data_IF_606402029237
#
_entry.id   IF_606402029237
#
_cell.length_a   1.000
_cell.length_b   1.000
_cell.length_c   1.000
_cell.angle_alpha   90.00
_cell.angle_beta   90.00
_cell.angle_gamma   90.00
#
_symmetry.space_group_name_H-M   'P 1'
#
loop_
_entity.id
_entity.type
_entity.pdbx_description
1 polymer ?
#
# COMPACT_ATOMS: atom_id res chain seq x y z
N UNK A 1 -0.72 94.55 -15.95
CA UNK A 1 -1.14 94.64 -17.31
C UNK A 1 -0.53 93.31 -18.04
N UNK A 2 -1.67 92.86 -18.65
CA UNK A 2 -1.16 91.40 -19.92
C UNK A 2 -0.52 90.44 -19.89
N UNK A 3 -0.52 89.75 -20.12
CA UNK A 3 -1.56 88.51 -20.70
C UNK A 3 -1.08 87.34 -21.18
N UNK A 4 -1.17 86.05 -20.69
CA UNK A 4 -1.52 84.51 -21.03
C UNK A 4 -0.56 84.75 -22.54
N UNK A 5 0.21 83.31 -22.83
CA UNK A 5 -0.22 82.18 -24.22
C UNK A 5 0.88 81.25 -24.11
N UNK A 6 0.58 80.28 -24.57
CA UNK A 6 1.06 78.69 -24.43
C UNK A 6 2.47 78.59 -25.08
N UNK A 7 3.53 77.65 -25.09
CA UNK A 7 4.11 77.23 -26.10
C UNK A 7 4.76 75.62 -24.86
N UNK A 8 4.00 74.78 -26.42
CA UNK A 8 4.31 73.06 -25.50
C UNK A 8 5.90 72.90 -26.20
N UNK A 9 6.79 72.47 -26.04
CA UNK A 9 8.04 71.72 -25.97
C UNK A 9 8.57 70.47 -25.34
N UNK A 10 8.06 69.24 -25.89
CA UNK A 10 9.22 67.86 -26.12
C UNK A 10 10.83 68.14 -25.39
N UNK A 11 11.11 67.91 -24.29
CA UNK A 11 12.70 67.07 -24.82
C UNK A 11 13.25 66.56 -23.91
N UNK A 12 13.80 65.06 -23.49
CA UNK A 12 14.69 64.84 -23.02
C UNK A 12 15.16 64.81 -21.34
N UNK A 13 15.49 64.00 -21.08
CA UNK A 13 16.02 62.72 -20.85
C UNK A 13 15.57 61.62 -19.70
N UNK A 14 15.84 60.63 -19.92
CA UNK A 14 15.91 59.16 -19.60
C UNK A 14 16.94 59.24 -18.00
N UNK A 15 16.93 59.00 -17.10
CA UNK A 15 18.01 58.07 -16.30
C UNK A 15 17.51 57.89 -15.18
N UNK A 16 17.30 56.40 -14.96
CA UNK A 16 18.11 55.63 -13.57
C UNK A 16 17.33 55.76 -12.32
N UNK A 17 15.76 55.02 -12.00
CA UNK A 17 15.65 54.46 -10.35
C UNK A 17 15.81 52.95 -10.46
N UNK A 18 16.96 52.48 -10.34
CA UNK A 18 17.04 51.25 -9.65
C UNK A 18 16.48 51.45 -8.24
N UNK A 19 15.55 50.32 -7.74
CA UNK A 19 15.67 50.40 -6.20
C UNK A 19 14.08 49.80 -5.79
N UNK A 20 14.06 48.63 -5.32
CA UNK A 20 13.61 47.79 -4.36
C UNK A 20 11.86 47.80 -4.86
N UNK A 21 11.25 46.38 -5.69
CA UNK A 21 10.06 45.92 -5.05
C UNK A 21 10.29 44.77 -3.84
N UNK A 22 9.60 44.62 -2.94
CA UNK A 22 10.05 43.28 -2.29
C UNK A 22 9.07 42.13 -2.79
N UNK A 23 9.64 41.16 -2.88
CA UNK A 23 8.98 39.78 -3.14
C UNK A 23 8.33 38.91 -1.37
N UNK A 24 7.25 39.18 -1.69
CA UNK A 24 6.53 38.76 -0.50
C UNK A 24 6.64 37.09 -0.68
N UNK A 25 6.93 36.39 0.44
CA UNK A 25 6.59 34.56 0.49
C UNK A 25 5.10 34.02 -0.17
N UNK A 26 5.58 33.67 -1.42
CA UNK A 26 4.66 32.68 -2.04
C UNK A 26 4.43 31.57 -0.88
N UNK A 27 2.89 31.56 -0.25
CA UNK A 27 2.19 30.20 0.20
C UNK A 27 2.53 29.06 -0.98
N UNK A 28 2.29 28.03 -1.08
CA UNK A 28 2.01 26.66 -1.44
C UNK A 28 0.12 26.33 -1.89
N UNK A 29 0.20 26.49 -2.94
CA UNK A 29 -1.00 26.20 -3.78
C UNK A 29 -1.66 24.90 -3.26
N UNK A 30 -2.40 24.52 -3.02
CA UNK A 30 -3.17 23.10 -2.55
C UNK A 30 -4.36 23.11 -4.02
N UNK A 31 -3.23 22.28 -4.96
CA UNK A 31 -4.70 22.22 -5.81
C UNK A 31 -5.47 20.94 -5.77
N UNK A 32 -6.60 20.79 -6.06
CA UNK A 32 -7.63 20.00 -5.92
C UNK A 32 -8.59 19.78 -7.26
N UNK A 33 -8.17 18.72 -7.71
CA UNK A 33 -9.60 18.37 -9.02
C UNK A 33 -9.03 16.73 -9.30
N UNK A 34 -10.21 16.01 -9.31
CA UNK A 34 -10.08 14.16 -9.03
C UNK A 34 -10.14 14.49 -11.13
N UNK A 35 -10.00 13.17 -11.46
CA UNK A 35 -10.04 12.24 -12.88
C UNK A 35 -10.24 12.59 -13.74
N UNK A 36 -9.15 11.90 -14.47
CA UNK A 36 -9.60 11.11 -15.50
C UNK A 36 -7.91 10.99 -16.83
N UNK A 37 -7.34 10.19 -16.84
CA UNK A 37 -6.36 9.75 -17.81
C UNK A 37 -5.30 11.08 -18.27
N UNK A 38 -3.72 10.54 -18.62
CA UNK A 38 -2.88 11.20 -18.92
C UNK A 38 -1.53 11.62 -18.12
N UNK A 39 -1.93 11.11 -16.97
CA UNK A 39 -0.93 11.72 -15.65
C UNK A 39 0.39 10.31 -15.85
N UNK A 40 1.29 10.81 -16.42
CA UNK A 40 2.68 10.16 -16.05
C UNK A 40 2.79 9.03 -14.87
N UNK A 41 3.72 7.78 -14.59
CA UNK A 41 3.51 6.84 -13.85
C UNK A 41 4.38 7.48 -12.93
N UNK A 42 3.91 8.08 -11.48
CA UNK A 42 4.72 8.33 -10.35
C UNK A 42 5.70 7.27 -9.76
N UNK A 43 6.64 8.03 -8.77
CA UNK A 43 7.81 7.77 -8.29
C UNK A 43 7.63 8.11 -7.31
N UNK A 44 7.39 7.42 -5.95
CA UNK A 44 7.27 8.44 -4.61
C UNK A 44 8.55 7.39 -3.98
N UNK A 45 9.26 8.58 -3.36
CA UNK A 45 10.53 8.65 -2.23
C UNK A 45 10.90 9.32 -1.71
N UNK A 46 11.57 8.70 -0.14
CA UNK A 46 11.94 10.01 0.77
C UNK A 46 10.80 10.75 1.59
N UNK A 47 10.20 9.28 2.06
CA UNK A 47 8.53 9.76 2.59
C UNK A 47 8.72 8.98 4.15
N UNK A 48 8.20 9.41 5.06
CA UNK A 48 7.73 9.14 6.22
C UNK A 48 6.94 7.97 6.16
N UNK A 49 7.43 7.25 7.72
CA UNK A 49 6.35 6.25 7.92
C UNK A 49 4.83 6.14 7.44
N UNK A 50 4.14 7.28 7.81
CA UNK A 50 3.18 7.77 8.22
C UNK A 50 2.47 8.21 6.56
N UNK A 51 3.66 8.93 5.93
CA UNK A 51 2.79 9.83 4.57
C UNK A 51 2.82 8.07 3.31
N UNK A 52 3.95 7.13 3.69
CA UNK A 52 3.57 5.98 3.19
C UNK A 52 1.98 4.55 3.34
N UNK A 53 1.82 5.12 4.92
CA UNK A 53 0.18 4.63 5.05
C UNK A 53 -0.49 5.42 4.92
N UNK A 54 -0.57 6.65 4.21
CA UNK A 54 -1.85 7.87 3.65
C UNK A 54 -1.62 7.25 2.53
N UNK A 55 -0.17 7.02 1.64
CA UNK A 55 -0.61 6.54 0.42
C UNK A 55 -1.55 5.42 -0.64
N UNK A 56 -0.88 4.38 0.73
CA UNK A 56 -1.15 3.15 0.78
C UNK A 56 -2.69 3.50 0.70
N UNK A 57 -3.92 4.25 2.03
CA UNK A 57 -5.06 4.01 2.21
C UNK A 57 -5.74 4.62 1.07
N UNK A 58 -4.91 5.35 -0.08
CA UNK A 58 -5.60 6.63 -0.61
C UNK A 58 -5.62 6.33 -2.41
N UNK A 59 -4.36 4.97 -2.93
CA UNK A 59 -4.07 4.26 -3.93
C UNK A 59 -4.80 3.31 -4.38
N UNK A 60 -5.01 3.08 -5.26
CA UNK A 60 -5.30 1.61 -5.96
C UNK A 60 -5.46 1.92 -7.31
N UNK A 61 -4.51 0.99 -8.37
CA UNK A 61 -3.85 0.50 -7.58
C UNK A 61 -2.30 1.09 -7.24
N UNK A 62 -1.09 0.45 -6.51
CA UNK A 62 -0.32 0.78 -5.77
C UNK A 62 0.84 0.03 -5.86
N UNK A 63 1.86 0.04 -5.86
CA UNK A 63 3.11 -0.43 -5.25
C UNK A 63 4.08 -0.69 -4.87
N UNK A 64 4.28 -1.05 -3.55
CA UNK A 64 5.40 -0.95 -2.86
C UNK A 64 7.04 -1.70 -3.01
N UNK A 65 8.06 -1.01 -2.96
CA UNK A 65 9.30 -2.08 -3.24
C UNK A 65 10.19 -1.53 -1.87
N UNK A 66 10.02 -2.62 -1.45
CA UNK A 66 11.24 -2.49 -0.14
C UNK A 66 12.68 -2.70 -0.40
N UNK A 67 13.17 -1.96 -0.06
CA UNK A 67 14.82 -1.88 -0.62
C UNK A 67 16.06 -1.45 0.26
N UNK A 68 17.08 -2.03 0.16
CA UNK A 68 18.02 -0.56 1.20
C UNK A 68 19.19 -0.22 0.16
N UNK A 69 19.85 1.20 0.72
CA UNK A 69 20.89 1.94 -0.60
C UNK A 69 21.60 0.85 -0.86
N UNK A 70 22.39 -0.11 0.02
CA UNK A 70 23.66 -1.10 0.08
C UNK A 70 23.29 -2.43 -0.35
N UNK A 71 22.09 -2.77 -1.04
CA UNK A 71 21.32 -3.87 -1.19
C UNK A 71 21.84 -4.25 -2.77
N UNK A 72 23.07 -4.96 -3.27
CA UNK A 72 22.99 -6.10 -4.23
C UNK A 72 22.03 -6.57 -4.62
N UNK A 73 21.52 -7.22 -4.13
CA UNK A 73 20.22 -7.92 -5.13
C UNK A 73 19.03 -6.98 -5.45
N UNK A 74 19.14 -5.69 -4.52
CA UNK A 74 18.28 -4.34 -4.97
C UNK A 74 18.50 -3.57 -5.87
N UNK A 75 19.84 -3.76 -6.28
CA UNK A 75 20.27 -3.82 -7.70
C UNK A 75 20.04 -4.00 -8.83
N UNK A 76 20.10 -5.59 -9.13
CA UNK A 76 19.75 -6.34 -9.96
C UNK A 76 17.81 -6.31 -10.28
N UNK A 77 17.14 -6.48 -9.17
CA UNK A 77 15.92 -6.29 -8.97
C UNK A 77 15.13 -4.94 -9.91
N UNK A 78 15.68 -3.60 -9.28
CA UNK A 78 15.20 -2.16 -9.67
C UNK A 78 14.78 -2.25 -11.10
N UNK A 79 15.33 -2.56 -12.22
CA UNK A 79 15.74 -2.81 -13.45
C UNK A 79 13.97 -3.04 -14.14
N UNK A 80 13.71 -4.29 -13.25
CA UNK A 80 12.58 -4.82 -13.54
C UNK A 80 11.30 -4.56 -12.98
N UNK A 81 11.43 -3.59 -11.73
CA UNK A 81 10.03 -2.99 -11.43
C UNK A 81 10.31 -1.85 -12.14
N UNK A 82 11.16 -0.91 -12.73
CA UNK A 82 10.90 0.02 -12.92
C UNK A 82 10.42 -0.29 -14.68
N UNK A 83 10.81 -1.32 -15.43
CA UNK A 83 10.18 -1.99 -16.41
C UNK A 83 8.25 -2.54 -16.25
N UNK A 84 8.41 -2.56 -15.34
CA UNK A 84 7.11 -3.02 -15.02
C UNK A 84 5.88 -1.41 -14.53
N UNK A 85 6.95 -1.10 -14.30
CA UNK A 85 6.34 0.61 -13.61
C UNK A 85 5.62 1.06 -15.10
N UNK A 86 6.45 1.21 -16.33
CA UNK A 86 6.27 1.94 -17.63
C UNK A 86 5.38 1.02 -18.52
N UNK A 87 5.42 -0.49 -18.41
CA UNK A 87 4.19 -1.48 -18.98
C UNK A 87 3.05 -1.23 -18.42
N UNK A 88 3.01 -1.25 -17.42
CA UNK A 88 1.56 -0.69 -16.38
C UNK A 88 1.36 0.50 -16.34
N UNK A 89 1.82 1.46 -16.61
CA UNK A 89 2.04 3.06 -16.61
C UNK A 89 1.05 3.28 -14.48
N UNK A 90 2.27 2.79 -14.06
CA UNK A 90 2.02 2.22 -12.17
C UNK A 90 2.77 3.27 -11.37
N UNK A 91 1.66 3.70 -10.08
CA UNK A 91 2.32 4.42 -9.25
C UNK A 91 3.14 3.59 -8.28
N UNK A 92 4.31 3.57 -8.00
CA UNK A 92 5.39 3.22 -6.89
C UNK A 92 6.30 4.01 -5.89
N UNK A 93 5.80 3.64 -4.61
CA UNK A 93 6.25 3.94 -3.04
C UNK A 93 7.44 3.24 -3.40
N UNK A 94 8.71 3.62 -3.26
CA UNK A 94 10.36 3.23 -3.06
C UNK A 94 10.18 3.19 -1.42
N UNK A 95 10.55 2.28 -0.60
CA UNK A 95 10.56 2.30 0.87
C UNK A 95 11.98 1.67 1.13
N UNK A 96 12.55 2.83 1.95
CA UNK A 96 13.82 2.64 2.41
C UNK A 96 14.44 1.85 3.70
N UNK A 97 14.48 1.07 4.08
CA UNK A 97 14.95 0.46 5.56
C UNK A 97 15.41 1.30 5.82
N UNK A 98 16.55 1.89 5.59
CA UNK A 98 16.86 3.65 6.87
C UNK A 98 16.29 4.04 7.39
N UNK A 99 14.82 4.50 6.68
CA UNK A 99 14.49 5.31 7.31
C UNK A 99 12.54 5.25 7.56
N UNK A 100 12.22 4.10 7.43
CA UNK A 100 10.98 3.50 7.32
C UNK A 100 11.02 2.21 7.93
N UNK A 101 11.22 2.12 9.55
CA UNK A 101 11.07 1.16 10.41
C UNK A 101 10.07 0.75 10.80
N UNK A 102 8.60 1.36 11.02
CA UNK A 102 7.69 0.64 11.31
C UNK A 102 6.63 0.30 10.47
N UNK A 103 7.36 0.75 9.00
CA UNK A 103 6.60 0.04 7.68
C UNK A 103 7.25 -0.87 7.35
N UNK A 104 8.79 -1.25 7.53
CA UNK A 104 9.21 -2.49 7.53
C UNK A 104 8.98 -3.62 8.66
N UNK A 105 8.34 -3.60 9.75
CA UNK A 105 8.16 -4.33 10.37
C UNK A 105 6.58 -4.64 10.63
N UNK A 106 5.54 -3.98 10.33
CA UNK A 106 4.29 -3.46 9.94
C UNK A 106 4.23 -4.92 8.38
N UNK A 107 4.92 -4.76 7.61
CA UNK A 107 5.18 -5.35 6.50
C UNK A 107 5.69 -6.68 6.83
N UNK A 108 6.83 -7.08 7.97
CA UNK A 108 7.42 -7.74 8.33
C UNK A 108 8.58 -8.18 7.12
N UNK A 109 9.32 -7.20 6.55
CA UNK A 109 9.94 -7.14 5.25
C UNK A 109 11.03 -7.47 5.29
N UNK A 110 11.99 -8.31 6.23
CA UNK A 110 12.84 -9.16 6.95
C UNK A 110 13.84 -9.04 5.57
N UNK A 111 13.28 -9.21 4.68
CA UNK A 111 14.42 -9.86 3.43
C UNK A 111 14.11 -8.98 2.52
N UNK A 112 14.85 -8.02 1.86
CA UNK A 112 14.47 -7.46 0.36
C UNK A 112 15.24 -7.82 -0.22
N UNK A 113 15.09 -7.64 -1.68
CA UNK A 113 14.10 -6.39 -2.28
C UNK A 113 12.91 -7.27 -2.23
N UNK A 114 12.06 -6.65 -1.36
CA UNK A 114 10.10 -7.40 -1.53
C UNK A 114 9.63 -5.92 -1.84
N UNK A 115 8.25 -6.48 -2.69
CA UNK A 115 7.76 -6.34 -4.11
C UNK A 115 5.90 -6.60 -3.23
N UNK A 116 5.29 -5.53 -2.94
CA UNK A 116 3.85 -5.98 -2.52
C UNK A 116 2.95 -4.71 -3.91
N UNK A 117 2.28 -5.62 -3.97
CA UNK A 117 1.31 -4.99 -5.44
C UNK A 117 -0.34 -4.94 -4.48
N UNK A 118 -1.13 -3.30 -4.37
CA UNK A 118 -2.19 -2.89 -3.85
C UNK A 118 -3.51 -2.81 -5.02
N UNK A 119 -4.14 -3.93 -5.32
CA UNK A 119 -5.25 -3.54 -5.81
C UNK A 119 -6.29 -3.97 -5.44
N UNK A 120 -6.89 -5.03 -5.70
CA UNK A 120 -8.45 -5.24 -4.51
C UNK A 120 -8.07 -6.45 -3.20
N UNK A 121 -6.73 -6.84 -3.66
CA UNK A 121 -6.03 -7.52 -2.62
C UNK A 121 -4.21 -7.02 -2.76
N UNK A 122 -3.84 -7.60 -1.71
CA UNK A 122 -2.73 -7.38 -0.66
C UNK A 122 -1.91 -8.34 -1.62
N UNK A 123 -0.78 -8.41 -2.79
CA UNK A 123 0.09 -9.44 -3.04
C UNK A 123 1.68 -9.36 -3.28
N UNK A 124 2.19 -10.01 -2.70
CA UNK A 124 3.41 -9.67 -2.17
C UNK A 124 3.82 -10.73 -3.93
N UNK A 125 5.07 -10.21 -3.86
CA UNK A 125 6.09 -10.84 -5.20
C UNK A 125 7.56 -11.08 -4.90
N UNK A 126 7.70 -12.28 -5.21
CA UNK A 126 9.14 -12.94 -4.64
C UNK A 126 9.35 -12.45 -6.12
N UNK A 127 10.74 -11.98 -5.93
CA UNK A 127 11.76 -11.93 -7.04
C UNK A 127 12.18 -13.20 -7.96
N UNK A 128 11.95 -13.55 -8.74
CA UNK A 128 12.87 -15.01 -9.54
C UNK A 128 13.26 -14.64 -10.81
N UNK A 129 14.84 -14.52 -11.29
CA UNK A 129 15.01 -14.23 -12.38
C UNK A 129 14.80 -15.01 -13.45
N UNK A 130 14.12 -16.11 -13.25
CA UNK A 130 13.69 -16.87 -14.66
C UNK A 130 11.58 -16.49 -14.70
N UNK A 131 11.16 -15.87 -13.66
CA UNK A 131 9.47 -15.41 -13.51
C UNK A 131 9.65 -14.01 -13.31
N UNK A 132 9.66 -13.26 -14.61
CA UNK A 132 9.24 -11.51 -14.85
C UNK A 132 8.25 -11.27 -14.18
N UNK A 133 8.41 -9.97 -13.20
CA UNK A 133 7.54 -9.66 -12.18
C UNK A 133 6.47 -8.87 -13.16
N UNK A 134 6.52 -8.80 -14.39
CA UNK A 134 5.01 -8.00 -15.25
C UNK A 134 4.25 -9.60 -15.53
N UNK A 135 4.74 -10.34 -15.92
CA UNK A 135 3.94 -11.69 -16.02
C UNK A 135 3.08 -11.96 -14.16
N UNK A 136 3.89 -12.29 -13.43
CA UNK A 136 2.78 -11.71 -12.37
C UNK A 136 1.98 -10.70 -12.11
N UNK A 137 2.61 -9.81 -12.11
CA UNK A 137 1.71 -8.88 -12.25
C UNK A 137 0.27 -8.74 -13.12
N UNK A 138 0.49 -9.16 -14.74
CA UNK A 138 -0.69 -9.63 -15.38
C UNK A 138 -1.33 -10.55 -14.86
N UNK A 139 -0.87 -11.63 -14.11
CA UNK A 139 -1.69 -12.39 -13.61
C UNK A 139 -2.74 -12.03 -11.81
N UNK A 140 -2.47 -10.69 -11.77
CA UNK A 140 -2.90 -9.97 -10.64
C UNK A 140 -4.18 -9.56 -11.23
N UNK A 141 -3.47 -8.91 -12.09
CA UNK A 141 -4.71 -7.77 -13.18
C UNK A 141 -6.01 -8.90 -13.06
N UNK A 142 -5.60 -9.61 -14.22
CA UNK A 142 -6.89 -10.81 -14.46
C UNK A 142 -7.40 -11.99 -13.41
N UNK A 143 -6.81 -11.67 -12.08
CA UNK A 143 -7.17 -12.13 -11.14
C UNK A 143 -6.89 -13.62 -11.36
N UNK A 144 -6.06 -14.24 -11.95
CA UNK A 144 -5.12 -15.48 -11.95
C UNK A 144 -4.77 -15.48 -10.52
N UNK A 145 -4.14 -14.68 -10.14
CA UNK A 145 -3.53 -14.39 -8.80
C UNK A 145 -4.58 -13.51 -7.93
N UNK A 146 -5.36 -14.07 -6.59
CA UNK A 146 -5.60 -13.00 -5.59
C UNK A 146 -4.81 -13.30 -4.63
N UNK A 147 -4.90 -12.06 -3.54
CA UNK A 147 -3.79 -12.23 -2.36
C UNK A 147 -4.49 -12.26 -1.32
N UNK A 148 -4.32 -11.33 -0.31
CA UNK A 148 -5.22 -11.26 0.77
C UNK A 148 -5.91 -9.76 0.85
N UNK A 149 -7.36 -9.80 1.29
CA UNK A 149 -7.80 -8.80 1.64
C UNK A 149 -7.68 -8.11 2.85
N UNK A 150 -8.22 -6.91 2.82
CA UNK A 150 -7.81 -5.86 4.17
C UNK A 150 -9.44 -5.74 4.22
N UNK A 151 -9.77 -6.15 5.77
CA UNK A 151 -11.18 -5.63 6.04
C UNK A 151 -11.69 -4.26 6.38
N UNK A 152 -12.93 -4.06 6.08
CA UNK A 152 -13.16 -2.94 6.65
C UNK A 152 -13.62 -3.02 8.49
N UNK A 153 -12.91 -2.13 9.60
CA UNK A 153 -13.35 -2.63 10.33
C UNK A 153 -13.47 -1.46 11.80
N UNK A 154 -14.06 -1.01 12.75
CA UNK A 154 -14.00 -0.57 13.90
C UNK A 154 -13.68 -1.06 15.15
N UNK A 155 -13.02 -0.05 16.11
CA UNK A 155 -12.76 -0.85 17.50
C UNK A 155 -13.71 0.31 18.52
N UNK A 156 -13.82 -0.39 19.37
CA UNK A 156 -14.42 0.46 20.33
C UNK A 156 -15.09 -0.77 21.67
N UNK A 157 -15.17 0.27 22.78
CA UNK A 157 -15.44 -1.08 23.76
C UNK A 157 -14.54 -2.37 24.14
N UNK A 158 -13.54 -2.45 24.10
CA UNK A 158 -12.62 -3.56 23.47
C UNK A 158 -13.22 -4.65 23.27
N UNK A 159 -13.82 -3.92 21.76
CA UNK A 159 -14.66 -5.05 20.78
C UNK A 159 -13.90 -4.43 19.46
N UNK A 160 -13.61 -5.64 18.80
CA UNK A 160 -14.04 -5.46 17.33
C UNK A 160 -14.89 -5.55 16.49
N UNK A 161 -15.31 -4.46 15.75
CA UNK A 161 -16.65 -4.64 14.69
C UNK A 161 -15.85 -4.92 12.88
N UNK A 162 -15.97 -5.90 12.63
CA UNK A 162 -16.00 -6.43 11.17
C UNK A 162 -16.97 -6.08 10.22
N UNK A 163 -17.16 -5.43 9.46
CA UNK A 163 -18.16 -4.83 8.59
C UNK A 163 -17.92 -6.41 7.37
N UNK A 164 -19.26 -6.95 6.93
CA UNK A 164 -19.30 -8.46 6.62
C UNK A 164 -20.13 -8.44 5.22
N UNK A 165 -20.12 -6.91 4.77
CA UNK A 165 -20.71 -6.70 3.18
C UNK A 165 -20.66 -7.47 2.23
N UNK A 166 -18.71 -7.44 1.81
CA UNK A 166 -18.20 -7.88 1.06
C UNK A 166 -17.31 -9.27 1.23
N UNK A 167 -17.51 -10.05 2.60
CA UNK A 167 -16.62 -11.40 3.03
C UNK A 167 -17.21 -12.46 2.53
N UNK A 168 -16.15 -12.98 1.72
CA UNK A 168 -16.60 -14.38 1.01
C UNK A 168 -15.75 -15.76 1.67
N UNK A 169 -16.46 -16.85 2.08
CA UNK A 169 -16.44 -17.95 2.64
C UNK A 169 -15.05 -18.35 1.81
N UNK A 170 -13.75 -19.05 2.69
CA UNK A 170 -12.64 -19.55 1.93
C UNK A 170 -11.75 -18.19 1.93
N UNK A 171 -12.03 -17.67 2.23
CA UNK A 171 -10.89 -16.59 1.72
C UNK A 171 -9.93 -15.46 3.16
N UNK A 172 -8.93 -15.83 2.69
CA UNK A 172 -8.02 -15.00 3.81
C UNK A 172 -8.23 -13.12 3.87
N UNK A 173 -8.10 -12.50 5.00
CA UNK A 173 -8.22 -11.29 5.32
C UNK A 173 -7.35 -10.98 6.34
N UNK A 174 -7.17 -9.52 6.43
CA UNK A 174 -6.64 -9.05 7.62
C UNK A 174 -6.86 -7.21 7.94
N UNK A 175 -6.83 -7.34 9.48
CA UNK A 175 -7.07 -6.17 9.91
C UNK A 175 -5.77 -5.62 10.27
N UNK A 176 -5.69 -4.09 10.84
CA UNK A 176 -4.65 -3.69 11.92
C UNK A 176 -5.11 -3.28 12.69
N UNK A 177 -4.54 -3.52 13.75
CA UNK A 177 -4.72 -3.24 14.63
C UNK A 177 -3.02 -2.73 15.61
N UNK A 178 -3.04 -1.15 16.16
CA UNK A 178 -1.73 -1.28 16.69
C UNK A 178 -0.36 -1.17 15.94
N UNK A 179 -0.35 -1.38 14.20
CA UNK A 179 0.48 -1.56 13.56
C UNK A 179 0.58 -2.81 13.53
N UNK A 180 -0.14 -3.73 13.88
CA UNK A 180 -0.01 -5.74 14.11
C UNK A 180 -1.09 -6.07 12.95
N UNK A 181 -0.76 -6.63 12.13
CA UNK A 181 -1.55 -7.85 11.17
C UNK A 181 -2.30 -8.88 12.03
N UNK A 182 -3.60 -8.75 12.15
CA UNK A 182 -4.46 -9.91 12.46
C UNK A 182 -5.47 -10.36 11.15
N UNK A 183 -5.02 -11.47 11.04
CA UNK A 183 -5.38 -12.43 9.91
C UNK A 183 -6.92 -13.33 10.36
N UNK A 184 -7.78 -12.50 9.63
CA UNK A 184 -9.09 -13.23 9.70
C UNK A 184 -9.19 -14.40 8.44
N UNK A 185 -9.89 -15.49 8.49
CA UNK A 185 -10.48 -16.45 7.67
C UNK A 185 -11.95 -16.67 8.44
N UNK A 186 -12.97 -16.94 7.48
CA UNK A 186 -14.18 -17.36 8.21
C UNK A 186 -14.17 -18.58 6.68
N UNK A 187 -14.70 -19.41 7.58
CA UNK A 187 -14.77 -21.26 6.37
C UNK A 187 -16.26 -21.36 6.23
N UNK A 188 -16.74 -21.45 5.10
CA UNK A 188 -17.78 -22.19 4.77
C UNK A 188 -18.82 -22.68 5.75
N UNK A 189 -18.31 -23.25 7.47
CA UNK A 189 -19.13 -23.66 7.66
C UNK A 189 -19.58 -22.78 9.02
N UNK A 190 -19.00 -21.07 8.49
CA UNK A 190 -19.24 -19.97 9.54
C UNK A 190 -18.52 -19.91 10.82
N UNK A 191 -17.10 -21.01 10.87
CA UNK A 191 -16.28 -21.02 11.72
C UNK A 191 -15.12 -19.42 11.18
N UNK A 192 -14.97 -19.30 12.58
CA UNK A 192 -13.98 -17.75 12.12
C UNK A 192 -12.66 -18.36 12.98
N UNK A 193 -11.37 -17.91 11.99
CA UNK A 193 -10.39 -18.40 13.01
C UNK A 193 -9.44 -17.62 12.74
N UNK A 194 -8.70 -16.75 13.93
CA UNK A 194 -7.75 -15.48 13.61
C UNK A 194 -6.35 -16.21 13.80
N UNK A 195 -5.17 -15.58 13.31
CA UNK A 195 -3.77 -15.44 13.40
C UNK A 195 -3.64 -13.93 14.34
N UNK A 196 -2.87 -14.39 15.58
CA UNK A 196 -2.69 -13.75 16.07
C UNK A 196 -0.99 -13.90 16.51
N UNK A 197 0.16 -13.24 16.28
CA UNK A 197 1.16 -13.23 16.44
C UNK A 197 2.31 -13.72 15.40
N UNK A 198 2.66 -12.61 14.87
CA UNK A 198 3.92 -12.56 14.03
C UNK A 198 4.87 -12.23 14.89
N UNK A 199 4.89 -12.53 15.79
CA UNK A 199 6.38 -12.28 16.34
C UNK A 199 7.44 -13.85 15.78
N UNK A 200 8.17 -13.12 14.59
CA UNK A 200 9.19 -13.99 13.72
C UNK A 200 8.47 -14.41 12.61
N UNK A 201 7.12 -14.16 12.42
CA UNK A 201 7.04 -14.35 10.90
C UNK A 201 7.53 -13.84 9.72
N UNK A 202 7.89 -13.87 9.10
CA UNK A 202 8.26 -12.81 7.44
C UNK A 202 6.84 -13.27 7.35
N UNK A 203 6.29 -12.13 6.64
CA UNK A 203 5.48 -11.95 5.50
C UNK A 203 4.99 -12.84 4.25
N UNK A 204 6.61 -13.13 3.76
CA UNK A 204 6.68 -14.45 3.25
C UNK A 204 6.04 -15.61 3.18
N UNK A 205 5.48 -15.91 4.40
CA UNK A 205 4.65 -16.64 4.63
C UNK A 205 3.14 -16.61 4.33
N UNK A 206 2.37 -15.44 3.74
CA UNK A 206 1.37 -15.27 3.30
C UNK A 206 1.91 -15.87 1.87
N UNK A 207 2.74 -16.25 1.52
CA UNK A 207 3.24 -16.48 0.61
C UNK A 207 4.10 -18.07 0.40
N UNK A 208 4.20 -19.05 1.34
CA UNK A 208 4.26 -20.25 1.63
C UNK A 208 2.62 -20.83 0.68
N UNK A 209 2.83 -21.71 -0.70
CA UNK A 209 4.33 -21.40 -1.48
C UNK A 209 3.62 -21.40 -3.06
N UNK A 210 4.02 -20.87 -3.96
CA UNK A 210 4.25 -20.95 -5.30
C UNK A 210 3.72 -22.60 -5.99
N UNK A 211 4.32 -23.32 -5.42
CA UNK A 211 4.18 -24.64 -5.81
C UNK A 211 2.79 -25.48 -5.05
N UNK A 212 1.90 -24.79 -4.17
CA UNK A 212 1.46 -25.46 -3.52
C UNK A 212 -0.44 -25.13 -3.18
N UNK A 213 -0.51 -23.72 -3.56
CA UNK A 213 -1.54 -22.90 -3.96
C UNK A 213 -2.06 -22.40 -5.29
N UNK A 214 -0.83 -22.82 -6.44
CA UNK A 214 -0.92 -22.29 -7.81
C UNK A 214 -0.16 -23.63 -8.08
N UNK A 215 -0.94 -24.76 -8.26
CA UNK A 215 -1.39 -25.46 -9.11
C UNK A 215 -1.42 -25.61 -10.86
N UNK A 216 -1.89 -24.64 -11.22
CA UNK A 216 -2.78 -23.88 -12.58
C UNK A 216 -4.18 -24.13 -12.16
N UNK A 217 -4.84 -24.82 -11.33
CA UNK A 217 -6.20 -25.21 -11.50
C UNK A 217 -7.51 -24.31 -10.02
N UNK A 218 -6.69 -23.66 -9.31
CA UNK A 218 -7.61 -23.36 -7.75
C UNK A 218 -6.77 -21.91 -6.99
N UNK A 219 -6.41 -21.15 -8.13
CA UNK A 219 -5.88 -19.76 -7.56
C UNK A 219 -6.22 -18.66 -6.71
N UNK A 220 -7.63 -19.13 -5.96
CA UNK A 220 -8.70 -18.16 -5.55
C UNK A 220 -9.00 -18.86 -4.08
N UNK A 221 -8.68 -19.92 -3.27
CA UNK A 221 -9.61 -20.33 -2.50
C UNK A 221 -8.33 -20.94 -1.12
N UNK A 222 -8.21 -19.89 0.08
CA UNK A 222 -7.60 -20.56 1.19
C UNK A 222 -8.39 -21.33 2.05
N UNK A 223 -7.90 -22.25 2.01
CA UNK A 223 -8.77 -23.58 2.69
C UNK A 223 -7.71 -23.92 4.54
N UNK A 224 -8.95 -24.39 5.38
CA UNK A 224 -8.15 -24.33 6.87
C UNK A 224 -7.37 -25.33 6.88
N UNK A 225 -6.73 -26.57 6.03
CA UNK A 225 -6.01 -27.31 5.91
C UNK A 225 -4.66 -26.58 5.59
N UNK A 226 -4.12 -25.83 4.91
CA UNK A 226 -3.29 -24.82 3.75
C UNK A 226 -2.86 -24.25 4.98
N UNK A 227 -3.91 -23.43 5.51
CA UNK A 227 -3.65 -22.18 6.54
C UNK A 227 -2.95 -23.23 7.64
N UNK A 228 -3.36 -24.49 8.06
CA UNK A 228 -3.07 -25.06 9.46
C UNK A 228 -1.96 -25.46 9.18
N UNK A 229 -1.11 -26.00 8.15
CA UNK A 229 0.39 -26.63 7.55
C UNK A 229 0.77 -25.70 7.62
N UNK A 230 0.57 -24.46 7.05
CA UNK A 230 1.33 -23.28 7.13
C UNK A 230 1.78 -22.31 8.40
N UNK A 231 0.55 -22.29 9.38
CA UNK A 231 0.69 -21.36 10.07
C UNK A 231 1.86 -22.41 11.83
N UNK A 232 2.20 -23.55 11.20
CA UNK A 232 2.77 -24.53 12.50
C UNK A 232 4.26 -23.63 12.88
N UNK A 233 4.62 -22.50 11.31
CA UNK A 233 5.85 -21.78 11.41
C UNK A 233 5.42 -20.55 11.76
N UNK A 234 4.11 -19.91 12.00
CA UNK A 234 3.37 -18.70 12.03
C UNK A 234 2.41 -18.24 13.12
N UNK A 235 2.51 -19.22 14.28
CA UNK A 235 1.70 -19.09 15.42
C UNK A 235 0.60 -19.96 14.94
N UNK A 236 -0.18 -20.52 15.88
CA UNK A 236 -1.14 -21.37 15.78
C UNK A 236 -2.85 -20.41 14.90
N UNK A 237 -3.19 -21.08 14.17
CA UNK A 237 -4.59 -21.05 13.83
C UNK A 237 -5.94 -20.88 14.82
N UNK A 238 -6.56 -20.43 15.59
CA UNK A 238 -7.23 -19.74 16.39
C UNK A 238 -8.69 -19.96 16.08
N UNK A 239 -9.46 -20.62 16.35
CA UNK A 239 -10.86 -20.74 16.07
C UNK A 239 -11.55 -19.60 17.25
N UNK A 240 -12.00 -18.43 17.21
CA UNK A 240 -11.97 -17.48 18.12
C UNK A 240 -13.92 -17.44 17.93
N UNK A 241 -14.48 -17.25 19.42
CA UNK A 241 -16.00 -17.14 19.02
C UNK A 241 -16.48 -15.55 18.43
N UNK A 242 -17.48 -15.48 17.63
CA UNK A 242 -17.76 -13.80 17.66
C UNK A 242 -19.49 -13.81 17.46
N UNK A 243 -19.80 -13.17 17.54
CA UNK A 243 -21.18 -12.44 17.20
C UNK A 243 -21.65 -11.65 16.10
N UNK A 244 -22.90 -12.03 15.38
CA UNK A 244 -23.20 -11.45 14.36
C UNK A 244 -24.08 -10.26 14.70
N UNK A 245 -24.27 -9.37 14.46
CA UNK A 245 -25.10 -8.32 14.86
C UNK A 245 -25.20 -7.34 13.36
N UNK A 246 -26.43 -7.36 12.70
CA UNK A 246 -26.36 -6.90 11.17
C UNK A 246 -25.87 -7.61 10.04
N UNK A 247 -24.75 -6.96 9.14
CA UNK A 247 -24.28 -7.20 8.57
C UNK A 247 -22.30 -6.71 8.87
N UNK A 248 -22.76 -7.21 10.38
CA UNK A 248 -21.44 -7.15 10.95
C UNK A 248 -20.57 -8.26 12.05
N UNK A 249 -19.95 -8.87 12.03
CA UNK A 249 -18.98 -9.56 13.43
C UNK A 249 -18.31 -8.87 14.11
N UNK A 250 -19.00 -9.32 15.36
CA UNK A 250 -18.00 -8.72 16.37
C UNK A 250 -17.39 -9.67 17.35
N UNK A 251 -15.85 -9.19 17.45
CA UNK A 251 -14.81 -10.14 18.04
C UNK A 251 -14.78 -8.90 19.61
N UNK A 252 -14.42 -10.03 20.27
CA UNK A 252 -13.41 -9.76 21.80
C UNK A 252 -12.51 -8.89 21.63
N UNK A 253 -11.57 -8.20 21.42
CA UNK A 253 -9.96 -8.00 21.25
C UNK A 253 -9.27 -8.75 22.54
N UNK A 254 -9.54 -9.31 23.43
CA UNK A 254 -9.00 -10.41 24.27
C UNK A 254 -9.23 -11.53 23.62
N UNK A 255 -10.08 -12.05 22.67
CA UNK A 255 -9.85 -13.11 22.10
C UNK A 255 -9.23 -13.05 20.38
N UNK A 256 -8.77 -11.78 20.12
CA UNK A 256 -7.81 -12.05 19.38
C UNK A 256 -6.04 -12.00 19.78
N UNK A 257 -5.96 -11.39 20.81
CA UNK A 257 -4.88 -11.75 21.70
C UNK A 257 -4.33 -10.44 21.96
#
# INVERSE_FOLDING_TARGET
MKHVWFIVTCILVVSLFVGCIGQEPSQPEEDNSQTGSDTEPKTYKDLTDEEIQELISQMSPVVLYFYSPTCSTCFAVKPHVEEMQKEYNLDIIWVSKQDNKAIFELYHAEYYPAIYVFIDSEVYIKFDENDPISRIYGQILDGTITGIHRMEYTVSDNQVTIFTETVVPDTLYYIEIDYQRVFVFISRTAKLFVFNGSEGCDSSWLFLKKDLIYNGQFSSQWDRDTLEMHSELCGNLVQIPYTVTGSSIVLSLESIG
#
